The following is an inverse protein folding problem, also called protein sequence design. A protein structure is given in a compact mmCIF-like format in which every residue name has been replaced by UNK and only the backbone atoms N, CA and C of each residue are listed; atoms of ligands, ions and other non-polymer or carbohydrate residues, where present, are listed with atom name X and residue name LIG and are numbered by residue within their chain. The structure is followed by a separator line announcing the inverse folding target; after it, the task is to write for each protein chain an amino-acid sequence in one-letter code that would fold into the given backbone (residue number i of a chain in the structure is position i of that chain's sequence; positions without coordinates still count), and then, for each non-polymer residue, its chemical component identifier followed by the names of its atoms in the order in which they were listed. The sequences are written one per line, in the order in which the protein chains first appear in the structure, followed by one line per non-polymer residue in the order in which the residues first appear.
data_IF_518861356087
#
_entry.id   IF_518861356087
#
_cell.length_a   1.000
_cell.length_b   1.000
_cell.length_c   1.000
_cell.angle_alpha   90.00
_cell.angle_beta   90.00
_cell.angle_gamma   90.00
#
_symmetry.space_group_name_H-M   'P 1'
#
loop_
_entity.id
_entity.type
_entity.pdbx_description
1 polymer ?
#
# COMPACT_ATOMS: atom_id res chain seq x y z
N UNK A 1 29.18 -1.80 17.88
CA UNK A 1 30.91 -1.07 18.25
C UNK A 1 31.78 -0.78 16.90
N UNK A 2 31.93 0.57 16.81
CA UNK A 2 31.83 1.45 15.40
C UNK A 2 33.56 2.05 15.50
N UNK A 3 34.26 1.47 15.41
CA UNK A 3 35.78 1.80 15.05
C UNK A 3 35.83 2.35 13.36
N UNK A 4 35.43 3.45 12.88
CA UNK A 4 37.20 4.72 12.57
C UNK A 4 37.58 3.11 11.66
N UNK A 5 37.95 4.17 10.60
CA UNK A 5 38.59 5.01 9.93
C UNK A 5 39.20 5.58 8.90
N UNK A 6 39.15 5.96 7.75
CA UNK A 6 39.60 5.56 6.35
C UNK A 6 41.03 6.58 6.43
N UNK A 7 42.01 6.26 6.34
CA UNK A 7 43.65 7.19 6.44
C UNK A 7 44.38 6.41 4.83
N UNK A 8 44.05 6.59 3.82
CA UNK A 8 45.05 6.23 2.64
C UNK A 8 45.26 7.70 2.73
N UNK A 9 45.71 8.61 3.20
CA UNK A 9 46.80 9.57 2.66
C UNK A 9 47.92 8.91 1.65
N UNK A 10 47.66 9.07 0.64
CA UNK A 10 48.61 8.67 -0.78
C UNK A 10 49.48 10.41 -1.10
N UNK A 11 50.44 10.35 -0.62
CA UNK A 11 51.63 11.77 -0.98
C UNK A 11 51.52 11.89 -2.10
N UNK A 12 51.04 13.43 -2.72
CA UNK A 12 51.10 13.83 -3.61
C UNK A 12 52.30 14.32 -3.81
N UNK A 13 53.48 13.25 -3.97
CA UNK A 13 54.58 14.19 -4.13
C UNK A 13 54.72 14.30 -5.78
N UNK A 14 54.43 15.31 -6.32
CA UNK A 14 54.47 15.68 -7.54
C UNK A 14 54.01 17.29 -8.14
N UNK A 15 55.18 17.82 -7.23
CA UNK A 15 55.15 19.69 -7.56
C UNK A 15 56.31 19.89 -7.67
N UNK A 16 57.79 19.63 -8.02
CA UNK A 16 58.62 20.22 -8.04
C UNK A 16 59.35 20.05 -9.80
N UNK A 17 58.60 21.01 -10.17
CA UNK A 17 59.24 20.59 -11.77
C UNK A 17 60.28 21.83 -11.41
N UNK A 18 61.57 21.02 -11.88
CA UNK A 18 63.12 21.98 -11.89
C UNK A 18 62.43 23.45 -12.10
N UNK A 19 63.18 24.22 -11.95
CA UNK A 19 63.31 25.47 -12.79
C UNK A 19 64.35 25.46 -13.87
N UNK A 20 64.14 24.85 -15.35
CA UNK A 20 64.85 24.44 -16.16
C UNK A 20 64.96 25.71 -16.57
N UNK A 21 66.29 26.38 -16.44
CA UNK A 21 67.02 27.70 -16.88
C UNK A 21 67.79 26.97 -18.29
N UNK A 22 67.16 26.36 -19.14
CA UNK A 22 67.75 26.45 -20.44
C UNK A 22 66.35 25.87 -21.88
N UNK A 23 65.37 25.75 -21.29
CA UNK A 23 64.57 25.61 -22.17
C UNK A 23 63.51 26.80 -22.90
N UNK A 24 63.62 26.84 -23.90
CA UNK A 24 63.19 28.32 -24.77
C UNK A 24 61.77 28.62 -23.95
N UNK A 25 61.20 29.53 -24.37
CA UNK A 25 59.60 30.08 -23.66
C UNK A 25 58.35 29.52 -24.34
N UNK A 26 59.24 29.12 -25.89
CA UNK A 26 57.91 28.27 -26.91
C UNK A 26 58.03 27.43 -26.34
N UNK A 27 59.06 26.56 -26.01
CA UNK A 27 58.88 24.90 -25.53
C UNK A 27 57.93 24.72 -24.21
N UNK A 28 58.33 26.10 -23.11
CA UNK A 28 57.39 25.75 -22.13
C UNK A 28 56.25 26.19 -22.22
N UNK A 29 56.07 27.07 -23.39
CA UNK A 29 54.28 27.28 -23.85
C UNK A 29 53.77 26.06 -24.03
N UNK A 30 54.35 25.22 -25.02
CA UNK A 30 53.87 23.59 -25.55
C UNK A 30 53.65 22.97 -24.48
N UNK A 31 54.67 22.93 -23.66
CA UNK A 31 54.16 22.14 -22.27
C UNK A 31 53.38 21.89 -21.20
N UNK A 32 52.96 23.66 -21.28
CA UNK A 32 51.81 24.23 -20.60
C UNK A 32 50.60 24.03 -21.17
N UNK A 33 50.46 24.02 -22.38
CA UNK A 33 49.25 23.75 -23.50
C UNK A 33 48.79 22.35 -23.08
N UNK A 34 49.75 21.27 -23.29
CA UNK A 34 49.74 20.22 -23.44
C UNK A 34 49.41 19.31 -22.21
N UNK A 35 49.83 20.53 -21.60
CA UNK A 35 49.26 19.61 -19.04
C UNK A 35 47.82 20.23 -19.20
N UNK A 36 47.71 20.81 -20.11
CA UNK A 36 46.44 22.13 -19.64
C UNK A 36 45.30 21.26 -21.22
N UNK A 37 45.66 20.70 -21.72
CA UNK A 37 45.01 19.57 -22.79
C UNK A 37 44.17 18.15 -21.83
N UNK A 38 45.66 17.97 -21.82
CA UNK A 38 45.39 16.84 -20.82
C UNK A 38 45.00 16.79 -19.56
N UNK A 39 44.85 18.22 -18.82
CA UNK A 39 43.53 18.19 -17.86
C UNK A 39 41.88 18.26 -18.40
N UNK A 40 41.76 18.83 -19.56
CA UNK A 40 40.79 19.28 -19.80
C UNK A 40 40.19 17.69 -20.22
N UNK A 41 41.12 17.14 -20.78
CA UNK A 41 40.76 15.92 -21.36
C UNK A 41 39.86 14.82 -19.74
N UNK A 42 41.01 14.75 -18.54
CA UNK A 42 40.54 14.36 -17.79
C UNK A 42 39.21 14.86 -17.38
N UNK A 43 38.92 16.30 -17.59
CA UNK A 43 37.76 16.81 -16.66
C UNK A 43 36.43 16.01 -17.91
N UNK A 44 37.10 16.03 -19.42
CA UNK A 44 35.46 15.44 -19.74
C UNK A 44 35.45 14.03 -19.44
N UNK A 45 36.40 13.12 -19.36
CA UNK A 45 36.53 11.94 -19.12
C UNK A 45 35.50 11.94 -17.35
N UNK A 46 35.66 12.66 -16.91
CA UNK A 46 35.05 12.70 -15.61
C UNK A 46 33.77 13.70 -15.58
N UNK A 47 33.54 14.49 -16.34
CA UNK A 47 32.41 15.52 -15.89
C UNK A 47 31.10 15.42 -16.38
N UNK A 48 30.57 14.82 -16.78
CA UNK A 48 29.28 13.69 -17.44
C UNK A 48 28.15 14.28 -16.97
N UNK A 49 28.42 14.57 -15.71
CA UNK A 49 27.20 15.21 -14.75
C UNK A 49 27.32 16.80 -14.27
N UNK A 50 26.42 17.52 -14.33
CA UNK A 50 25.88 18.27 -13.14
C UNK A 50 26.22 19.82 -14.40
N UNK A 51 26.83 20.84 -13.83
CA UNK A 51 27.09 22.38 -14.08
C UNK A 51 28.54 22.00 -14.70
N UNK A 52 29.61 20.94 -15.00
CA UNK A 52 30.65 20.58 -15.27
C UNK A 52 30.96 20.98 -16.97
N UNK A 53 29.88 20.61 -17.82
CA UNK A 53 30.00 20.49 -19.01
C UNK A 53 30.29 22.48 -19.56
N UNK A 54 29.50 23.10 -18.50
CA UNK A 54 29.89 24.27 -18.81
C UNK A 54 31.55 24.73 -18.45
N UNK A 55 31.58 24.30 -17.06
CA UNK A 55 33.21 24.85 -16.94
C UNK A 55 34.07 24.41 -17.80
N UNK A 56 34.21 23.00 -18.76
CA UNK A 56 35.11 22.67 -19.34
C UNK A 56 35.16 23.22 -20.57
N UNK A 57 33.55 23.18 -20.81
CA UNK A 57 33.85 24.57 -22.28
C UNK A 57 34.70 25.73 -22.26
N UNK A 58 34.65 26.24 -20.86
CA UNK A 58 35.22 27.78 -20.29
C UNK A 58 36.80 27.36 -20.36
N UNK A 59 37.02 26.23 -20.00
CA UNK A 59 38.45 25.95 -19.68
C UNK A 59 39.07 25.65 -21.68
N UNK A 60 38.07 24.90 -21.98
CA UNK A 60 38.85 24.88 -23.55
C UNK A 60 38.90 26.10 -24.66
N UNK A 61 37.92 27.15 -23.91
CA UNK A 61 37.89 28.66 -24.66
C UNK A 61 39.33 28.97 -24.56
N UNK A 62 39.90 28.81 -23.04
CA UNK A 62 41.00 29.82 -22.59
C UNK A 62 41.97 28.99 -22.78
N UNK A 63 42.27 27.22 -23.41
CA UNK A 63 42.99 26.84 -24.44
C UNK A 63 43.29 27.34 -25.75
N UNK A 64 41.86 27.64 -26.24
CA UNK A 64 42.25 28.10 -27.40
C UNK A 64 42.96 29.20 -27.67
N UNK A 65 42.75 30.53 -26.72
CA UNK A 65 43.37 31.66 -26.33
C UNK A 65 44.49 31.67 -26.62
N UNK A 66 45.19 30.44 -25.79
CA UNK A 66 46.36 30.01 -25.26
C UNK A 66 47.44 29.63 -26.41
N UNK A 67 46.32 28.88 -27.19
CA UNK A 67 47.17 28.21 -28.47
C UNK A 67 47.15 29.70 -29.86
N UNK A 68 46.62 30.29 -29.77
CA UNK A 68 46.58 31.67 -30.14
C UNK A 68 47.81 32.71 -29.60
N UNK A 69 47.73 33.06 -28.92
CA UNK A 69 48.98 33.70 -28.18
C UNK A 69 50.45 33.15 -28.42
N UNK A 70 50.39 31.44 -28.36
CA UNK A 70 51.23 31.10 -28.79
C UNK A 70 51.81 31.08 -30.70
N UNK A 71 50.71 31.26 -31.38
CA UNK A 71 51.09 31.34 -32.76
C UNK A 71 51.62 33.39 -33.21
N UNK A 72 50.68 33.67 -32.37
CA UNK A 72 51.24 35.19 -32.07
C UNK A 72 52.73 35.60 -31.40
N UNK A 73 53.53 34.46 -31.25
CA UNK A 73 54.35 34.49 -30.53
C UNK A 73 54.71 35.34 -29.01
N UNK A 74 52.71 35.35 -28.62
CA UNK A 74 53.14 36.16 -27.12
C UNK A 74 53.24 34.85 -26.14
N UNK A 75 54.58 34.58 -25.95
CA UNK A 75 54.55 33.38 -25.33
C UNK A 75 54.50 33.36 -23.70
N UNK A 76 54.48 34.65 -23.26
CA UNK A 76 54.15 34.70 -21.83
C UNK A 76 52.78 34.47 -21.68
N UNK A 77 51.96 35.36 -22.31
CA UNK A 77 50.49 35.21 -22.23
C UNK A 77 50.54 33.78 -22.52
N UNK A 78 50.78 33.73 -23.50
CA UNK A 78 50.28 31.64 -24.02
C UNK A 78 50.32 30.77 -22.85
N UNK A 79 51.56 31.31 -21.94
CA UNK A 79 51.60 30.56 -20.63
C UNK A 79 50.48 30.78 -19.75
N UNK A 80 50.20 32.00 -19.29
CA UNK A 80 49.15 32.60 -18.70
C UNK A 80 48.35 31.82 -18.71
N UNK A 81 47.41 31.92 -19.91
CA UNK A 81 46.31 31.35 -20.85
C UNK A 81 46.01 29.78 -20.49
N UNK A 82 47.23 29.19 -20.74
CA UNK A 82 47.43 27.70 -20.44
C UNK A 82 47.45 27.45 -19.02
N UNK A 83 48.03 27.97 -18.04
CA UNK A 83 47.72 27.54 -16.85
C UNK A 83 46.22 28.20 -15.99
N UNK A 84 45.55 28.83 -16.76
CA UNK A 84 44.52 29.56 -16.33
C UNK A 84 43.68 28.20 -17.00
N UNK A 85 43.41 27.75 -18.07
CA UNK A 85 42.75 26.83 -19.19
C UNK A 85 43.00 25.64 -17.42
N UNK A 86 44.34 25.31 -17.41
CA UNK A 86 44.17 23.88 -16.56
C UNK A 86 43.65 24.36 -14.88
N UNK A 87 43.83 25.40 -14.28
CA UNK A 87 42.99 25.69 -13.12
C UNK A 87 41.66 25.39 -13.15
N UNK A 88 40.72 26.01 -14.30
CA UNK A 88 39.52 25.83 -14.71
C UNK A 88 38.94 24.49 -15.06
N UNK A 89 39.87 23.24 -15.48
CA UNK A 89 39.81 22.22 -15.45
C UNK A 89 40.28 21.66 -14.35
N UNK A 90 41.00 21.94 -13.28
CA UNK A 90 40.90 21.08 -11.89
C UNK A 90 39.62 21.23 -11.41
N UNK A 91 39.27 22.73 -11.42
CA UNK A 91 37.79 23.26 -10.38
C UNK A 91 36.68 22.23 -10.85
N UNK A 92 36.73 21.97 -12.71
CA UNK A 92 35.82 21.15 -12.76
C UNK A 92 35.60 19.98 -12.47
N UNK A 93 36.99 19.32 -12.36
CA UNK A 93 37.12 17.79 -11.94
C UNK A 93 36.35 17.96 -10.36
N UNK A 94 36.84 19.02 -9.48
CA UNK A 94 36.68 19.03 -7.72
C UNK A 94 35.31 19.25 -8.05
N UNK A 95 34.57 19.65 -8.82
CA UNK A 95 33.40 20.40 -8.45
C UNK A 95 32.40 18.92 -9.20
N UNK A 96 33.04 18.30 -10.08
CA UNK A 96 32.25 17.40 -10.45
C UNK A 96 32.28 16.13 -9.34
N UNK A 97 33.15 15.80 -8.87
CA UNK A 97 33.73 14.82 -7.59
C UNK A 97 32.16 15.25 -6.36
N UNK A 98 32.08 16.63 -6.05
CA UNK A 98 31.39 16.62 -4.78
C UNK A 98 29.92 16.33 -5.72
N UNK A 99 29.77 16.82 -7.17
CA UNK A 99 28.03 17.01 -7.80
C UNK A 99 27.98 14.71 -7.58
N UNK A 100 29.01 14.34 -7.80
CA UNK A 100 28.82 12.99 -7.77
C UNK A 100 28.69 12.57 -6.53
N UNK A 101 29.75 12.85 -5.30
CA UNK A 101 29.37 12.52 -3.71
C UNK A 101 27.59 12.59 -3.68
N UNK A 102 27.57 13.82 -3.70
CA UNK A 102 25.54 14.07 -3.42
C UNK A 102 25.17 13.37 -3.82
N UNK A 103 24.91 13.42 -5.21
CA UNK A 103 24.16 12.56 -6.15
C UNK A 103 24.46 10.85 -5.06
N UNK A 104 25.40 9.85 -4.86
CA UNK A 104 25.77 8.88 -4.28
C UNK A 104 24.66 8.68 -2.67
N UNK A 105 25.03 10.13 -2.05
CA UNK A 105 24.31 10.45 -0.93
C UNK A 105 22.88 10.26 -0.74
N UNK A 106 22.10 11.16 -1.52
CA UNK A 106 21.18 11.63 -1.87
C UNK A 106 20.06 9.74 -2.45
N UNK A 107 21.27 8.85 -2.99
CA UNK A 107 20.58 7.59 -3.40
C UNK A 107 20.69 6.46 -2.34
N UNK A 108 21.84 6.86 -1.80
CA UNK A 108 21.34 5.78 -0.22
C UNK A 108 20.35 6.54 0.50
N UNK A 109 20.10 7.99 0.89
CA UNK A 109 19.40 8.25 2.01
C UNK A 109 17.73 7.81 0.66
N UNK A 110 17.48 8.04 -0.18
CA UNK A 110 15.80 7.56 -0.54
C UNK A 110 15.86 6.22 -0.62
N UNK A 111 17.07 5.16 -0.49
CA UNK A 111 17.35 3.69 -0.79
C UNK A 111 16.84 3.44 0.87
N UNK A 112 16.97 4.13 1.96
CA UNK A 112 17.00 4.14 3.40
C UNK A 112 16.10 3.96 3.38
N UNK A 113 15.21 5.65 2.97
CA UNK A 113 13.52 5.89 3.11
C UNK A 113 12.06 4.88 2.33
N UNK A 114 13.20 4.14 1.68
CA UNK A 114 12.09 2.74 0.88
C UNK A 114 12.44 1.70 1.75
N UNK A 115 13.58 1.41 2.34
CA UNK A 115 13.41 0.28 3.17
C UNK A 115 13.10 0.57 4.79
N UNK A 116 12.82 1.84 4.95
CA UNK A 116 11.92 2.09 6.41
C UNK A 116 10.34 1.95 5.33
N UNK A 117 10.17 2.27 4.54
CA UNK A 117 8.34 2.24 4.61
C UNK A 117 8.13 0.62 4.18
N UNK A 118 9.04 -0.06 3.54
CA UNK A 118 8.68 -1.16 3.55
C UNK A 118 8.88 -1.85 5.13
N UNK A 119 9.53 -1.72 5.76
CA UNK A 119 9.41 -1.95 7.14
C UNK A 119 8.16 -1.92 7.72
N UNK A 120 7.73 -0.47 7.40
CA UNK A 120 6.50 -0.12 8.07
C UNK A 120 5.20 -0.89 7.54
N UNK A 121 5.12 -0.49 6.33
CA UNK A 121 4.27 -1.57 5.33
C UNK A 121 4.43 -2.89 6.06
N UNK A 122 5.04 -3.51 5.66
CA UNK A 122 5.40 -4.78 7.10
C UNK A 122 5.00 -5.31 7.89
N UNK A 123 4.98 -4.40 9.06
CA UNK A 123 4.39 -4.23 10.30
C UNK A 123 3.31 -4.12 9.75
N UNK A 124 2.72 -3.39 9.42
CA UNK A 124 0.98 -2.83 9.28
C UNK A 124 0.67 -4.47 8.63
N UNK A 125 0.94 -4.67 8.16
CA UNK A 125 0.21 -6.46 7.46
C UNK A 125 0.17 -7.04 8.29
N UNK A 126 1.26 -7.33 9.13
CA UNK A 126 1.51 -8.26 10.31
C UNK A 126 -0.08 -7.95 11.26
N UNK A 127 -0.11 -6.69 11.36
CA UNK A 127 -1.07 -5.80 12.80
C UNK A 127 -2.65 -6.77 11.88
N UNK A 128 -2.66 -6.13 10.60
CA UNK A 128 -4.06 -6.75 9.79
C UNK A 128 -4.36 -8.16 10.22
N UNK A 129 -2.79 -8.68 9.94
CA UNK A 129 -3.33 -10.50 9.77
C UNK A 129 -3.81 -10.47 11.18
N UNK A 130 -3.22 -10.07 12.35
CA UNK A 130 -3.76 -10.52 13.69
C UNK A 130 -4.87 -10.34 13.61
N UNK A 131 -5.29 -8.77 13.21
CA UNK A 131 -6.84 -8.58 13.62
C UNK A 131 -7.75 -9.82 12.92
N UNK A 132 -7.47 -10.08 11.47
CA UNK A 132 -8.25 -10.67 10.86
C UNK A 132 -8.30 -12.15 11.62
N UNK A 133 -6.95 -12.93 12.05
CA UNK A 133 -7.20 -14.05 12.67
C UNK A 133 -8.22 -13.78 14.23
N UNK A 134 -7.97 -12.59 14.88
CA UNK A 134 -9.15 -12.31 16.35
C UNK A 134 -10.29 -12.31 15.77
N UNK A 135 -10.40 -12.08 15.01
CA UNK A 135 -11.84 -11.59 14.41
C UNK A 135 -12.97 -13.30 13.83
N UNK A 136 -11.80 -13.63 13.00
CA UNK A 136 -12.12 -15.08 12.79
C UNK A 136 -12.32 -15.64 13.78
N UNK A 137 -11.41 -16.09 14.82
CA UNK A 137 -11.68 -16.70 16.52
C UNK A 137 -12.79 -16.49 16.75
N UNK A 138 -13.25 -14.80 17.11
CA UNK A 138 -14.48 -14.60 17.63
C UNK A 138 -15.33 -14.99 16.97
N UNK A 139 -15.63 -14.97 15.90
CA UNK A 139 -16.85 -15.83 15.04
C UNK A 139 -16.97 -17.37 15.25
N UNK A 140 -15.90 -18.13 15.05
CA UNK A 140 -15.95 -19.76 15.64
C UNK A 140 -16.63 -19.99 16.96
N UNK A 141 -15.86 -18.86 17.88
CA UNK A 141 -16.77 -19.19 19.19
C UNK A 141 -18.44 -18.92 19.13
N UNK A 142 -18.66 -17.63 18.40
CA UNK A 142 -19.79 -17.31 18.26
C UNK A 142 -20.68 -18.89 17.82
N UNK A 143 -20.21 -19.05 16.61
CA UNK A 143 -20.95 -20.42 15.80
C UNK A 143 -21.10 -21.45 16.70
N UNK A 144 -20.22 -21.96 17.91
CA UNK A 144 -20.10 -22.87 18.51
C UNK A 144 -20.95 -22.16 19.67
N UNK A 145 -21.10 -21.40 20.41
CA UNK A 145 -22.05 -21.42 21.17
C UNK A 145 -23.31 -21.22 20.88
N UNK A 146 -23.87 -20.63 19.73
CA UNK A 146 -25.71 -21.34 18.65
C UNK A 146 -25.43 -22.55 18.74
N UNK A 147 -24.19 -23.12 18.17
CA UNK A 147 -24.56 -24.53 18.35
C UNK A 147 -24.91 -25.29 19.21
N UNK A 148 -24.22 -25.30 20.41
CA UNK A 148 -24.89 -25.66 21.69
C UNK A 148 -26.06 -25.22 22.06
N UNK A 149 -26.50 -24.14 22.04
CA UNK A 149 -27.73 -23.34 21.90
C UNK A 149 -28.56 -23.85 21.50
N UNK A 150 -28.80 -24.57 20.28
CA UNK A 150 -29.37 -24.98 19.03
C UNK A 150 -30.03 -26.18 19.41
N UNK A 151 -28.82 -27.18 19.59
CA UNK A 151 -28.55 -28.62 20.45
C UNK A 151 -29.73 -28.59 21.61
N UNK A 152 -29.33 -27.73 22.81
CA UNK A 152 -29.59 -27.57 23.97
C UNK A 152 -31.77 -27.33 23.79
N UNK A 153 -31.89 -26.62 22.71
CA UNK A 153 -33.56 -26.50 22.28
C UNK A 153 -34.26 -27.65 21.62
N UNK A 154 -33.53 -27.91 20.59
CA UNK A 154 -33.59 -29.41 20.02
C UNK A 154 -34.11 -30.67 21.27
N UNK A 155 -33.12 -30.48 22.22
CA UNK A 155 -33.46 -31.47 23.20
C UNK A 155 -34.52 -31.13 23.91
N UNK A 156 -34.93 -29.75 24.51
CA UNK A 156 -35.79 -29.75 25.17
C UNK A 156 -37.35 -29.65 24.74
N UNK A 157 -36.96 -29.56 22.96
CA UNK A 157 -38.29 -29.43 22.05
C UNK A 157 -38.73 -31.17 21.76
N UNK A 158 -37.56 -32.41 22.11
CA UNK A 158 -38.16 -33.49 21.82
C UNK A 158 -38.64 -34.02 23.52
N UNK A 159 -38.11 -33.56 24.71
CA UNK A 159 -39.03 -33.48 26.13
C UNK A 159 -40.09 -33.38 26.32
N UNK A 160 -40.51 -32.47 25.49
CA UNK A 160 -42.17 -31.82 25.53
C UNK A 160 -42.77 -32.96 24.51
N UNK A 161 -42.48 -33.12 23.17
CA UNK A 161 -43.08 -33.85 22.38
C UNK A 161 -43.12 -35.41 23.26
N UNK A 162 -42.66 -36.12 23.94
CA UNK A 162 -42.27 -37.19 24.73
C UNK A 162 -43.47 -37.06 25.67
N UNK A 163 -43.30 -35.68 26.93
CA UNK A 163 -44.45 -35.65 27.56
C UNK A 163 -46.12 -35.42 26.74
N UNK A 164 -46.16 -34.81 25.66
CA UNK A 164 -47.35 -34.93 25.21
C UNK A 164 -47.94 -36.17 24.70
N UNK A 165 -46.79 -37.27 24.03
CA UNK A 165 -47.04 -38.33 23.80
C UNK A 165 -47.71 -39.34 24.76
N UNK A 166 -47.24 -38.91 26.40
CA UNK A 166 -47.53 -39.72 27.74
C UNK A 166 -48.57 -39.35 28.21
N UNK A 167 -49.20 -38.02 27.49
CA UNK A 167 -50.23 -37.62 28.57
C UNK A 167 -51.75 -38.78 28.37
N UNK A 168 -52.38 -39.09 29.34
CA UNK A 168 -53.31 -40.02 29.40
C UNK A 168 -54.64 -38.93 28.11
N UNK A 169 -55.20 -40.28 27.56
CA UNK A 169 -56.70 -39.39 27.03
C UNK A 169 -57.65 -38.59 27.36
N UNK A 170 -57.52 -37.52 27.41
CA UNK A 170 -58.61 -36.68 27.84
C UNK A 170 -59.75 -36.54 27.07
N UNK A 171 -60.71 -37.25 27.15
CA UNK A 171 -62.35 -37.05 26.94
C UNK A 171 -62.47 -35.74 26.58
N UNK A 172 -62.58 -35.00 25.08
CA UNK A 172 -63.28 -33.47 24.95
C UNK A 172 -64.65 -33.98 24.88
N UNK A 173 -65.53 -33.45 25.42
CA UNK A 173 -67.22 -33.53 25.19
C UNK A 173 -67.78 -32.13 24.38
N UNK A 174 -67.63 -32.01 23.45
CA UNK A 174 -68.04 -31.12 22.40
C UNK A 174 -69.13 -30.78 22.41
N UNK A 175 -70.36 -30.18 23.24
CA UNK A 175 -71.85 -29.67 22.50
C UNK A 175 -71.64 -28.61 21.78
N UNK A 176 -71.99 -29.47 20.30
CA UNK A 176 -72.72 -28.48 19.35
C UNK A 176 -74.54 -27.78 18.79
N UNK A 177 -74.79 -26.96 20.03
CA UNK A 177 -76.21 -26.46 19.65
C UNK A 177 -76.66 -25.87 18.38
N UNK A 178 -77.28 -26.64 17.47
CA UNK A 178 -77.80 -25.69 16.50
C UNK A 178 -78.77 -24.91 16.14
N UNK A 179 -78.80 -23.66 16.85
CA UNK A 179 -80.32 -22.50 16.50
C UNK A 179 -80.72 -22.28 15.15
N UNK A 180 -81.65 -22.70 14.72
CA UNK A 180 -81.95 -22.56 13.38
C UNK A 180 -83.33 -21.36 13.89
N UNK A 181 -83.01 -20.15 13.80
CA UNK A 181 -84.05 -19.03 13.64
C UNK A 181 -84.65 -19.08 12.18
N UNK A 182 -86.18 -18.88 12.19
CA UNK A 182 -86.57 -18.74 10.87
C UNK A 182 -86.45 -17.60 10.30
N UNK A 183 -86.40 -17.85 8.78
CA UNK A 183 -86.38 -15.95 8.34
C UNK A 183 -88.17 -15.70 7.72
N UNK A 184 -88.17 -14.89 8.15
CA UNK A 184 -89.61 -14.10 8.12
C UNK A 184 -89.36 -13.44 6.56
N UNK A 185 -90.60 -13.66 5.99
CA UNK A 185 -91.11 -13.81 4.56
C UNK A 185 -92.06 -12.05 4.97
N UNK A 186 -91.83 -11.07 4.43
CA UNK A 186 -92.97 -9.95 4.79
C UNK A 186 -93.85 -10.10 3.42
N UNK A 187 -95.04 -10.60 3.52
CA UNK A 187 -96.54 -10.57 2.92
C UNK A 187 -97.19 -9.23 3.26
N UNK A 188 -97.54 -8.87 2.01
CA UNK A 188 -98.72 -7.51 2.16
C UNK A 188 -99.85 -8.36 2.28
N UNK A 189 -100.64 -7.62 3.18
CA UNK A 189 -102.06 -8.06 3.73
C UNK A 189 -102.96 -8.64 2.79
N UNK A 190 -103.39 -9.81 2.72
CA UNK A 190 -105.37 -9.71 2.62
C UNK A 190 -105.35 -11.05 3.69
N UNK A 191 -106.54 -10.96 4.04
CA UNK A 191 -106.95 -11.69 5.27
C UNK A 191 -107.65 -12.82 4.85
N UNK A 192 -107.17 -14.38 5.38
CA UNK A 192 -107.77 -15.51 6.30
C UNK A 192 -106.82 -15.84 7.61
N UNK A 193 -107.43 -16.51 8.70
CA UNK A 193 -106.88 -17.20 9.54
C UNK A 193 -107.11 -18.86 9.26
N UNK A 194 -106.42 -19.90 10.37
CA UNK A 194 -105.45 -19.85 11.76
C UNK A 194 -104.51 -21.15 10.59
N UNK A 195 -103.58 -21.60 10.88
CA UNK A 195 -103.11 -22.57 11.41
C UNK A 195 -101.98 -22.83 12.43
N UNK A 196 -102.20 -24.02 13.35
CA UNK A 196 -101.36 -24.22 14.74
C UNK A 196 -100.01 -24.97 13.87
N UNK A 197 -98.64 -25.37 14.48
CA UNK A 197 -97.92 -25.55 14.01
C UNK A 197 -97.18 -26.11 15.43
N UNK A 198 -96.81 -27.95 15.28
CA UNK A 198 -96.51 -28.35 16.09
C UNK A 198 -94.99 -28.53 16.04
N UNK A 199 -93.98 -28.43 16.75
CA UNK A 199 -92.49 -28.38 17.33
C UNK A 199 -92.22 -29.55 17.49
N UNK A 200 -91.48 -30.23 16.38
CA UNK A 200 -90.94 -31.76 17.23
C UNK A 200 -89.31 -31.67 17.37
N UNK A 201 -88.38 -31.62 18.62
CA UNK A 201 -87.21 -31.77 18.33
C UNK A 201 -86.30 -32.84 17.96
N UNK A 202 -85.67 -32.96 17.22
CA UNK A 202 -84.90 -34.57 17.05
C UNK A 202 -83.53 -34.19 17.17
N UNK A 203 -83.35 -35.07 18.36
CA UNK A 203 -81.88 -35.36 19.02
C UNK A 203 -81.34 -36.16 18.48
N UNK A 204 -80.23 -35.96 17.40
CA UNK A 204 -79.19 -36.92 17.39
C UNK A 204 -77.99 -36.53 18.35
N UNK A 205 -77.69 -37.72 18.48
CA UNK A 205 -76.54 -38.22 19.50
C UNK A 205 -75.75 -38.84 18.36
N UNK A 206 -74.14 -38.24 18.53
CA UNK A 206 -73.14 -38.67 17.41
C UNK A 206 -71.98 -38.71 18.64
N UNK A 207 -71.74 -40.19 18.58
CA UNK A 207 -70.49 -40.22 19.57
C UNK A 207 -69.18 -40.71 18.61
N UNK A 208 -68.12 -39.76 18.65
CA UNK A 208 -67.20 -39.58 17.70
C UNK A 208 -66.02 -40.53 18.53
N UNK A 209 -65.43 -41.36 18.14
CA UNK A 209 -63.95 -42.05 18.89
C UNK A 209 -62.70 -41.49 17.62
N UNK A 210 -62.19 -40.68 18.80
CA UNK A 210 -60.94 -40.28 17.28
C UNK A 210 -59.51 -41.49 17.85
N UNK A 211 -59.91 -42.69 17.14
CA UNK A 211 -58.43 -43.21 17.38
C UNK A 211 -57.73 -42.98 16.30
N UNK A 212 -56.33 -42.78 16.11
CA UNK A 212 -55.33 -42.47 16.01
C UNK A 212 -54.81 -43.17 15.22
N UNK A 213 -54.36 -43.31 13.61
CA UNK A 213 -54.00 -44.40 12.92
C UNK A 213 -52.21 -45.03 13.25
N UNK A 214 -52.38 -45.95 13.18
CA UNK A 214 -50.87 -46.84 13.72
C UNK A 214 -50.17 -46.72 12.44
#
# INVERSE_FOLDING_TARGET
MYMRGASVSALLAFAVVPAHAGWGKADRAHAEISAAQAKIDAANKIGASGNTPAMVANAQAALNVAKENLANGNKDEAIADAIHAGQLADTAVGAAHQAQGRAAEARVADANAQAQQAQQDAADAQNDAQARIADANSRADNASAAAQASAASAAAAQENLDAMRNQPPTVVTTTTEKTSTPVHHVVHRVVHRPVTGTTTAERTTTTVSTGTPE
#
